data_IF_896177424762
#
_entry.id   IF_896177424762
#
_cell.length_a   1.000
_cell.length_b   1.000
_cell.length_c   1.000
_cell.angle_alpha   90.00
_cell.angle_beta   90.00
_cell.angle_gamma   90.00
#
_symmetry.space_group_name_H-M   'P 1'
#
loop_
_entity.id
_entity.type
_entity.pdbx_description
1 polymer ?
#
# COMPACT_ATOMS: atom_id res chain seq x y z
N UNK A 1 7.28 -2.43 18.16
CA UNK A 1 6.57 -2.60 16.91
C UNK A 1 7.50 -2.15 15.82
N UNK A 2 8.58 -2.64 15.27
CA UNK A 2 9.36 -2.00 13.92
C UNK A 2 7.90 -1.99 13.08
N UNK A 3 8.10 -0.86 12.08
CA UNK A 3 8.07 -0.59 10.90
C UNK A 3 9.46 -0.56 9.31
N UNK A 4 8.60 -1.44 8.80
CA UNK A 4 9.46 -1.67 7.91
C UNK A 4 8.85 -0.49 6.63
N UNK A 5 9.69 0.14 5.75
CA UNK A 5 9.75 0.62 4.68
C UNK A 5 10.68 0.60 3.49
N UNK A 6 9.84 0.22 2.48
CA UNK A 6 10.25 0.27 0.78
C UNK A 6 9.88 0.86 0.05
N UNK A 7 10.86 1.97 -0.21
CA UNK A 7 10.28 3.17 -1.23
C UNK A 7 10.00 2.61 -2.86
N UNK A 8 9.36 3.38 -3.65
CA UNK A 8 9.21 2.99 -4.71
C UNK A 8 10.69 3.73 -5.75
N UNK A 9 11.46 3.44 -6.39
CA UNK A 9 12.18 3.29 -7.26
C UNK A 9 12.01 4.80 -7.96
N UNK A 10 12.57 6.14 -8.05
CA UNK A 10 12.26 7.21 -8.77
C UNK A 10 11.82 7.03 -10.02
N UNK A 11 12.17 6.11 -10.93
CA UNK A 11 12.30 6.28 -12.25
C UNK A 11 10.51 4.66 -12.69
N UNK A 12 10.02 4.52 -11.54
CA UNK A 12 8.75 4.04 -11.47
C UNK A 12 8.00 4.54 -10.69
N UNK A 13 8.16 5.44 -10.13
CA UNK A 13 6.93 6.25 -9.68
C UNK A 13 5.50 7.28 -10.45
N UNK A 14 4.78 7.20 -10.47
CA UNK A 14 3.40 7.51 -10.86
C UNK A 14 3.66 8.66 -10.94
N UNK A 15 3.11 9.78 -12.48
CA UNK A 15 2.85 11.07 -12.57
C UNK A 15 1.81 11.07 -11.76
N UNK A 16 1.98 12.41 -10.97
CA UNK A 16 1.02 13.00 -10.38
C UNK A 16 0.16 13.74 -11.05
N UNK A 17 -1.26 13.42 -10.40
CA UNK A 17 -2.14 14.16 -11.67
C UNK A 17 -1.90 15.57 -11.64
N UNK A 18 -1.96 16.34 -12.48
CA UNK A 18 -1.98 17.69 -13.01
C UNK A 18 -2.88 18.48 -12.76
N UNK A 19 -4.15 17.99 -13.09
CA UNK A 19 -5.16 18.75 -12.95
C UNK A 19 -6.17 17.93 -11.82
N UNK A 20 -6.71 18.95 -11.21
CA UNK A 20 -7.20 18.60 -9.87
C UNK A 20 -8.73 18.19 -10.09
N UNK A 21 -9.66 18.92 -11.33
CA UNK A 21 -10.89 18.70 -11.38
C UNK A 21 -10.82 17.38 -12.27
N UNK A 22 -10.12 16.48 -12.24
CA UNK A 22 -10.22 15.05 -13.07
C UNK A 22 -9.76 13.58 -12.01
N UNK A 23 -9.18 14.23 -10.52
CA UNK A 23 -8.78 13.08 -9.95
C UNK A 23 -9.77 11.64 -9.62
N UNK A 24 -11.37 12.29 -9.70
CA UNK A 24 -12.30 11.50 -9.40
C UNK A 24 -11.60 10.35 -8.56
N UNK A 25 -12.90 10.23 -7.41
CA UNK A 25 -13.27 9.84 -6.35
C UNK A 25 -12.81 8.40 -6.28
N UNK A 26 -11.39 7.86 -5.52
CA UNK A 26 -11.67 6.47 -5.83
C UNK A 26 -11.07 5.83 -6.85
N UNK A 27 -10.60 5.84 -7.90
CA UNK A 27 -9.61 5.91 -9.01
C UNK A 27 -8.41 5.64 -9.43
N UNK A 28 -7.51 7.18 -8.33
CA UNK A 28 -6.62 7.30 -8.60
C UNK A 28 -5.78 6.68 -7.57
N UNK A 29 -4.86 5.95 -6.73
CA UNK A 29 -4.16 5.36 -6.21
C UNK A 29 -2.56 5.71 -6.09
N UNK A 30 -2.01 6.20 -4.50
CA UNK A 30 -0.50 6.49 -4.58
C UNK A 30 0.39 5.34 -5.04
N UNK A 31 1.81 5.11 -5.05
CA UNK A 31 2.58 4.16 -5.27
C UNK A 31 2.87 3.23 -3.98
N UNK A 32 2.30 3.67 -3.08
CA UNK A 32 2.48 3.23 -1.80
C UNK A 32 0.90 2.63 -1.08
N UNK A 33 1.28 1.63 -0.21
CA UNK A 33 0.43 1.19 0.57
C UNK A 33 0.74 0.69 2.08
N UNK A 34 0.14 0.70 3.25
CA UNK A 34 0.06 0.42 4.26
C UNK A 34 -0.31 -1.01 4.65
N UNK A 35 0.55 -2.04 5.10
CA UNK A 35 -0.01 -3.36 5.75
C UNK A 35 0.26 -3.68 6.78
N UNK A 36 -0.28 -3.96 7.68
CA UNK A 36 -0.58 -4.88 9.17
C UNK A 36 -0.24 -6.32 9.07
N UNK A 37 -0.22 -7.44 10.04
CA UNK A 37 -0.59 -8.61 9.80
C UNK A 37 -1.23 -8.61 11.17
N UNK A 38 -2.21 -9.54 11.39
CA UNK A 38 -3.09 -10.08 12.52
C UNK A 38 -3.38 -11.59 12.61
N UNK A 39 -2.83 -11.91 14.15
CA UNK A 39 -3.14 -13.51 14.45
C UNK A 39 -3.01 -13.11 16.08
N UNK A 40 -4.29 -13.78 16.54
CA UNK A 40 -4.62 -13.64 17.75
C UNK A 40 -4.17 -13.75 18.94
N UNK A 41 -3.12 -14.82 18.68
CA UNK A 41 -2.43 -15.17 19.69
C UNK A 41 -1.21 -13.89 20.09
N UNK A 42 -0.83 -13.43 18.81
CA UNK A 42 0.13 -11.89 18.77
C UNK A 42 0.01 -10.46 18.29
N UNK A 43 -1.43 -10.60 18.34
CA UNK A 43 -2.11 -8.68 17.95
C UNK A 43 -1.40 -8.90 16.66
N UNK A 44 -1.09 -7.30 16.58
CA UNK A 44 -0.83 -6.39 15.28
C UNK A 44 0.83 -6.86 15.30
N UNK A 45 1.67 -7.03 13.89
CA UNK A 45 2.99 -7.29 14.12
C UNK A 45 2.97 -6.77 12.27
N UNK A 46 4.16 -7.39 12.02
CA UNK A 46 4.77 -6.88 10.87
C UNK A 46 4.77 -6.26 9.77
N UNK A 47 4.48 -4.78 10.55
CA UNK A 47 3.32 -3.27 9.75
C UNK A 47 4.97 -3.37 8.67
N UNK A 48 4.02 -2.57 7.55
CA UNK A 48 5.33 -2.51 6.24
C UNK A 48 4.34 -1.33 5.71
N UNK A 49 5.40 -0.49 5.28
CA UNK A 49 4.70 0.31 4.27
C UNK A 49 5.77 0.14 2.62
N UNK A 50 4.96 -0.26 1.50
CA UNK A 50 5.18 -1.00 0.51
C UNK A 50 5.08 -0.62 -0.98
N UNK A 51 5.40 -0.68 -2.18
CA UNK A 51 4.82 -0.04 -3.51
C UNK A 51 3.55 -0.87 -3.24
N UNK A 52 2.54 -0.25 -3.81
CA UNK A 52 1.43 -0.65 -4.41
C UNK A 52 0.91 -1.70 -5.07
N UNK A 53 0.73 -3.03 -4.47
CA UNK A 53 0.34 -3.92 -6.02
C UNK A 53 -1.05 -4.62 -5.42
N UNK A 54 -1.39 -5.76 -6.09
CA UNK A 54 -2.80 -6.48 -5.76
C UNK A 54 -2.27 -7.26 -4.44
N UNK A 55 -3.34 -7.39 -3.32
CA UNK A 55 -3.50 -8.16 -2.39
C UNK A 55 -3.78 -10.04 -2.45
N UNK A 56 -2.68 -10.84 -2.66
CA UNK A 56 -2.42 -11.81 -2.40
C UNK A 56 -3.68 -12.94 -1.21
N UNK A 57 -4.77 -13.51 -1.31
CA UNK A 57 -5.70 -13.90 -0.47
C UNK A 57 -5.82 -15.10 -0.84
N UNK A 58 -5.30 -16.53 0.16
CA UNK A 58 -6.35 -17.25 0.60
C UNK A 58 -7.69 -17.19 -0.03
N UNK A 59 -8.59 -18.19 -0.81
CA UNK A 59 -9.73 -18.51 -1.88
C UNK A 59 -10.66 -18.32 -0.25
N UNK A 60 -10.27 -19.04 0.85
CA UNK A 60 -11.07 -19.85 2.05
C UNK A 60 -11.04 -18.19 3.36
N UNK A 61 -10.37 -17.08 2.83
CA UNK A 61 -10.04 -15.98 3.50
C UNK A 61 -11.50 -15.62 4.27
#
# INVERSE_FOLDING_TARGET
>A
MELKVTRVATEKMKAKPADESKLGFGKIFSDHFFTIKYRSEKGWYDAAIEPYRPISLDPAA
#
